data_IF_445281012579
#
_entry.id   IF_445281012579
#
_cell.length_a   1.000
_cell.length_b   1.000
_cell.length_c   1.000
_cell.angle_alpha   90.00
_cell.angle_beta   90.00
_cell.angle_gamma   90.00
#
_symmetry.space_group_name_H-M   'P 1'
#
loop_
_entity.id
_entity.type
_entity.pdbx_description
1 polymer ?
#
# COMPACT_ATOMS: atom_id res chain seq x y z
N UNK A 1 19.86 -0.83 18.81
CA UNK A 1 18.73 -0.33 17.81
C UNK A 1 19.17 0.99 17.29
N UNK A 2 17.80 1.19 15.94
CA UNK A 2 18.11 2.68 15.44
C UNK A 2 18.02 3.60 16.58
N UNK A 3 16.43 3.24 17.18
CA UNK A 3 15.94 4.35 18.23
C UNK A 3 17.17 4.42 19.58
N UNK A 4 17.80 3.89 20.09
CA UNK A 4 19.17 3.82 21.02
C UNK A 4 19.25 5.32 20.83
N UNK A 5 19.53 6.02 19.31
CA UNK A 5 19.75 7.30 19.20
C UNK A 5 19.33 8.00 20.25
N UNK A 6 17.18 8.10 20.41
CA UNK A 6 16.68 8.98 20.85
C UNK A 6 16.83 8.35 22.38
N UNK A 7 16.55 7.25 22.56
CA UNK A 7 16.63 6.40 24.31
C UNK A 7 17.91 6.44 25.25
N UNK A 8 18.42 5.71 24.66
CA UNK A 8 20.07 5.49 25.36
C UNK A 8 20.88 6.70 25.87
N UNK A 9 21.18 6.73 27.49
CA UNK A 9 22.60 7.70 27.84
C UNK A 9 21.78 8.78 27.98
N UNK A 10 22.26 9.51 29.17
CA UNK A 10 22.19 10.67 29.93
C UNK A 10 21.64 11.99 28.68
N UNK A 11 22.43 12.29 27.68
CA UNK A 11 22.06 13.22 26.86
C UNK A 11 20.40 13.24 26.41
N UNK A 12 20.14 11.73 26.22
CA UNK A 12 18.27 11.80 25.50
C UNK A 12 18.13 11.99 26.99
N UNK A 13 18.12 12.27 28.09
CA UNK A 13 16.58 12.68 28.57
C UNK A 13 15.71 13.76 28.31
N UNK A 14 16.04 14.75 27.77
CA UNK A 14 14.75 15.22 26.52
C UNK A 14 14.22 14.41 26.02
N UNK A 15 14.61 13.43 25.13
CA UNK A 15 13.93 13.03 24.61
C UNK A 15 12.64 11.84 25.03
N UNK A 16 13.63 11.29 25.96
CA UNK A 16 12.10 10.33 26.65
C UNK A 16 11.67 11.57 27.56
N UNK A 17 11.39 12.54 28.01
CA UNK A 17 10.58 12.91 28.85
C UNK A 17 9.25 13.67 27.86
N UNK A 18 9.96 13.60 26.36
CA UNK A 18 8.67 13.84 25.54
C UNK A 18 8.50 12.80 25.07
N UNK A 19 8.93 11.55 24.77
CA UNK A 19 8.52 10.19 24.73
C UNK A 19 7.22 9.63 25.88
N UNK A 20 7.54 10.04 27.19
CA UNK A 20 7.22 9.59 28.25
C UNK A 20 5.51 10.47 28.54
N UNK A 21 5.44 11.98 27.60
CA UNK A 21 4.24 12.68 27.67
C UNK A 21 3.46 11.64 26.52
N UNK A 22 4.13 10.69 25.53
CA UNK A 22 3.29 10.19 24.85
C UNK A 22 2.81 9.08 25.53
N UNK A 23 3.18 8.18 26.76
CA UNK A 23 2.55 7.23 27.76
C UNK A 23 3.76 6.40 27.88
N UNK A 24 4.85 6.54 27.30
CA UNK A 24 5.64 5.58 27.50
C UNK A 24 6.47 5.34 28.69
N UNK A 25 7.00 4.35 29.29
CA UNK A 25 7.49 3.64 30.37
C UNK A 25 8.68 3.29 29.95
N UNK A 26 9.53 3.05 31.25
CA UNK A 26 11.02 2.67 31.07
C UNK A 26 10.63 1.34 30.34
N UNK A 27 10.15 0.61 30.32
CA UNK A 27 10.71 -1.05 29.86
C UNK A 27 10.20 -0.60 28.53
N UNK A 28 9.80 0.03 27.84
CA UNK A 28 9.13 0.80 26.48
C UNK A 28 10.86 1.18 25.88
N UNK A 29 10.96 1.73 26.95
CA UNK A 29 12.73 2.45 25.94
C UNK A 29 13.25 1.02 25.78
N UNK A 30 13.24 -0.56 26.22
CA UNK A 30 14.41 -1.64 25.91
C UNK A 30 13.87 -2.12 25.10
N UNK A 31 12.49 -1.95 24.31
CA UNK A 31 11.94 -2.46 22.61
C UNK A 31 12.62 -1.87 21.65
N UNK A 32 12.10 -2.48 20.15
CA UNK A 32 12.30 -1.72 19.21
C UNK A 32 11.23 -0.61 18.95
N UNK A 33 11.10 0.83 18.63
CA UNK A 33 10.52 1.73 17.92
C UNK A 33 9.68 1.13 16.33
N UNK A 34 8.76 1.00 16.85
CA UNK A 34 8.22 0.40 15.27
C UNK A 34 7.04 1.75 14.48
N UNK A 35 6.87 2.15 13.54
CA UNK A 35 6.44 2.60 12.74
C UNK A 35 5.20 2.21 12.12
N UNK A 36 4.34 2.82 12.09
CA UNK A 36 3.00 2.53 11.37
C UNK A 36 2.64 3.35 10.56
N UNK A 37 2.73 4.05 9.40
CA UNK A 37 2.39 4.42 8.35
C UNK A 37 1.25 4.39 7.57
N UNK A 38 0.32 4.95 7.94
CA UNK A 38 -0.62 5.25 7.55
C UNK A 38 -1.32 6.32 6.50
N UNK A 39 -2.16 5.81 5.42
CA UNK A 39 -2.66 6.53 4.41
C UNK A 39 -4.02 6.63 4.85
N UNK A 40 -4.80 6.61 5.83
CA UNK A 40 -5.84 6.83 6.03
C UNK A 40 -6.42 8.93 5.75
N UNK A 41 -7.58 8.51 5.23
CA UNK A 41 -8.16 9.91 4.98
C UNK A 41 -9.62 9.41 5.05
N UNK A 42 -10.87 10.53 5.49
CA UNK A 42 -12.32 10.52 5.47
C UNK A 42 -12.59 10.27 3.74
N UNK A 43 -11.80 11.46 2.50
CA UNK A 43 -12.66 11.34 1.50
C UNK A 43 -12.09 10.07 0.63
N UNK A 44 -11.58 9.20 0.83
CA UNK A 44 -11.06 8.26 -0.56
C UNK A 44 -11.33 6.68 0.39
N UNK A 45 -12.38 6.50 -0.29
CA UNK A 45 -12.89 4.85 0.08
C UNK A 45 -12.02 3.54 0.24
N UNK A 46 -10.93 3.82 -0.40
CA UNK A 46 -9.76 3.16 -0.25
C UNK A 46 -9.03 3.17 0.58
N UNK A 47 -9.08 4.09 1.77
CA UNK A 47 -8.31 4.69 2.90
C UNK A 47 -9.28 4.76 4.41
N UNK A 48 -11.17 4.65 4.30
CA UNK A 48 -11.26 5.06 5.67
C UNK A 48 -11.46 3.83 6.13
N UNK A 49 -10.71 2.63 6.14
CA UNK A 49 -10.94 1.50 6.97
C UNK A 49 -9.63 1.26 7.56
N UNK A 50 -8.53 2.01 6.82
CA UNK A 50 -6.99 1.56 7.29
C UNK A 50 -6.65 1.75 8.98
N UNK A 51 -7.77 2.76 9.74
CA UNK A 51 -7.67 3.08 11.04
C UNK A 51 -7.69 1.82 12.21
N UNK A 52 -8.75 0.69 11.63
CA UNK A 52 -8.80 -0.15 12.13
C UNK A 52 -7.79 -1.20 11.94
N UNK A 53 -7.31 -1.45 10.42
CA UNK A 53 -6.01 -2.21 10.20
C UNK A 53 -4.83 -1.35 10.83
N UNK A 54 -4.68 -0.52 11.10
CA UNK A 54 -3.64 0.22 12.19
C UNK A 54 -3.83 -0.37 13.32
N UNK A 55 -4.76 -0.21 13.75
CA UNK A 55 -5.11 -0.61 15.47
C UNK A 55 -4.49 -2.23 15.63
N UNK A 56 -5.01 -2.85 14.66
CA UNK A 56 -4.57 -4.78 14.20
C UNK A 56 -3.40 -4.94 14.30
N UNK A 57 -2.41 -3.85 13.64
CA UNK A 57 -1.06 -3.66 13.54
C UNK A 57 -0.13 -3.13 14.50
N UNK A 58 -0.87 -2.71 15.79
CA UNK A 58 -0.22 -1.88 17.10
C UNK A 58 -0.87 -3.22 17.81
N UNK A 59 -1.69 -3.85 17.65
CA UNK A 59 -1.88 -4.93 18.64
C UNK A 59 -0.80 -6.26 18.52
N UNK A 60 -0.41 -6.63 16.80
CA UNK A 60 0.29 -7.50 16.37
C UNK A 60 1.63 -6.82 16.79
N UNK A 61 2.24 -5.81 16.91
CA UNK A 61 3.52 -5.10 17.10
C UNK A 61 3.58 -5.01 19.06
N UNK A 62 2.82 -4.87 19.50
CA UNK A 62 2.79 -5.38 21.40
C UNK A 62 2.98 -6.20 21.43
N UNK A 63 2.15 -7.40 20.94
CA UNK A 63 1.99 -8.68 21.54
C UNK A 63 3.64 -9.39 21.06
N UNK A 64 4.29 -8.53 20.04
CA UNK A 64 5.41 -9.13 19.46
C UNK A 64 6.72 -8.66 20.56
N UNK A 65 6.20 -7.79 21.66
CA UNK A 65 7.46 -6.71 22.04
C UNK A 65 7.94 -5.79 21.79
N UNK A 66 7.34 -4.78 20.49
CA UNK A 66 7.87 -4.10 20.15
C UNK A 66 7.14 -2.64 20.78
N UNK A 67 7.11 -1.23 20.19
CA UNK A 67 6.51 0.23 20.58
C UNK A 67 5.74 0.45 19.40
N UNK A 68 4.72 0.39 19.27
CA UNK A 68 3.97 1.22 18.11
C UNK A 68 3.77 2.54 18.48
N UNK A 69 4.37 3.25 17.45
CA UNK A 69 3.98 4.32 17.27
C UNK A 69 2.99 4.68 15.34
N UNK A 70 2.37 5.19 15.42
CA UNK A 70 0.78 5.58 14.25
C UNK A 70 1.78 7.10 14.08
N UNK A 71 1.71 7.37 12.71
CA UNK A 71 1.53 8.57 11.94
C UNK A 71 1.12 8.31 10.77
N UNK A 72 0.04 9.19 9.89
CA UNK A 72 -0.36 9.61 9.10
C UNK A 72 0.26 10.07 7.54
N UNK A 73 -0.10 9.70 6.82
CA UNK A 73 0.47 10.31 5.29
C UNK A 73 -0.68 10.52 4.55
N UNK A 74 -0.70 11.40 3.11
CA UNK A 74 -1.69 11.78 2.35
C UNK A 74 -2.14 10.59 1.44
N UNK A 75 -3.19 10.76 1.10
CA UNK A 75 -3.80 9.79 -0.16
C UNK A 75 -4.80 10.82 -1.00
N UNK A 76 -4.34 10.29 -2.35
CA UNK A 76 -5.53 10.93 -3.31
C UNK A 76 -6.04 9.62 -4.17
N UNK A 77 -7.28 9.84 -4.57
CA UNK A 77 -8.35 9.19 -5.11
C UNK A 77 -8.30 9.13 -6.54
N UNK A 78 -7.31 8.91 -7.52
CA UNK A 78 -7.36 8.61 -8.68
C UNK A 78 -8.70 8.74 -9.49
N UNK A 79 -9.82 8.09 -8.59
CA UNK A 79 -11.29 7.80 -9.26
C UNK A 79 -12.13 9.22 -9.06
N UNK A 80 -12.24 9.88 -8.00
CA UNK A 80 -12.78 11.24 -7.91
C UNK A 80 -11.67 12.28 -8.13
N UNK A 81 -10.50 12.25 -8.48
CA UNK A 81 -9.48 13.20 -8.90
C UNK A 81 -9.59 12.85 -11.07
N UNK A 82 -10.42 12.11 -10.97
CA UNK A 82 -10.32 12.05 -12.87
C UNK A 82 -11.32 12.80 -13.36
N UNK A 83 -10.59 13.76 -14.45
CA UNK A 83 -11.30 14.28 -15.59
C UNK A 83 -11.89 15.65 -15.02
N UNK A 84 -10.60 16.35 -14.01
CA UNK A 84 -10.92 17.47 -13.62
C UNK A 84 -9.15 17.81 -13.56
N UNK A 85 -9.45 19.30 -12.98
CA UNK A 85 -7.32 19.79 -12.39
C UNK A 85 -6.64 18.92 -11.40
N UNK A 86 -7.38 18.24 -10.90
CA UNK A 86 -6.84 17.48 -9.20
C UNK A 86 -6.32 16.39 -10.25
N UNK A 87 -6.44 15.64 -11.10
CA UNK A 87 -5.63 14.67 -11.93
C UNK A 87 -3.79 14.80 -11.79
N UNK A 88 -4.04 16.47 -12.07
CA UNK A 88 -2.47 16.99 -12.05
C UNK A 88 -1.52 16.96 -10.83
N UNK A 89 -2.26 16.14 -9.68
CA UNK A 89 -1.70 15.99 -8.28
C UNK A 89 -1.47 14.64 -8.26
N UNK A 90 -2.06 13.41 -9.24
CA UNK A 90 -1.84 12.29 -8.71
C UNK A 90 -1.25 11.60 -8.85
N UNK A 91 0.11 11.63 -9.84
CA UNK A 91 1.71 10.69 -9.90
C UNK A 91 2.67 11.52 -9.22
N UNK A 92 2.48 12.41 -8.94
CA UNK A 92 3.11 13.95 -8.30
C UNK A 92 3.39 13.69 -6.37
N UNK A 93 1.73 13.11 -5.95
CA UNK A 93 1.51 12.03 -4.78
C UNK A 93 2.54 11.20 -4.44
N UNK A 94 2.77 10.93 -5.28
CA UNK A 94 3.84 9.19 -5.10
C UNK A 94 5.43 9.56 -4.36
N UNK A 95 5.65 10.59 -4.89
CA UNK A 95 7.11 11.52 -4.34
C UNK A 95 6.49 11.65 -3.08
N UNK A 96 5.66 12.65 -2.59
CA UNK A 96 5.33 12.81 -1.15
C UNK A 96 5.24 12.02 -0.34
N UNK A 97 4.45 10.78 -0.76
CA UNK A 97 4.30 10.01 -0.02
C UNK A 97 5.15 9.09 0.77
N UNK A 98 6.50 9.04 -0.60
CA UNK A 98 7.55 8.54 -0.31
C UNK A 98 8.34 9.46 1.13
N UNK A 99 8.50 10.64 0.81
CA UNK A 99 9.46 11.50 1.23
C UNK A 99 8.89 12.20 2.72
N UNK A 100 7.25 11.57 3.00
CA UNK A 100 6.81 11.80 3.97
C UNK A 100 7.54 10.20 5.19
N UNK A 101 7.32 9.63 4.45
CA UNK A 101 7.46 8.08 5.21
C UNK A 101 8.93 8.28 5.34
N UNK A 102 9.92 8.83 4.70
CA UNK A 102 11.31 8.68 4.90
C UNK A 102 11.45 9.87 6.18
N UNK A 103 10.79 10.86 6.50
CA UNK A 103 11.23 12.14 6.83
C UNK A 103 10.20 11.53 8.54
N UNK A 104 9.42 11.21 8.17
CA UNK A 104 8.78 10.74 9.72
C UNK A 104 10.28 9.02 10.26
N UNK A 105 10.27 8.34 9.53
CA UNK A 105 11.10 7.19 10.12
C UNK A 105 12.54 7.90 10.58
N UNK A 106 12.91 8.66 9.86
CA UNK A 106 14.44 9.84 10.23
C UNK A 106 14.29 10.14 11.28
N UNK A 107 13.38 11.34 11.56
CA UNK A 107 13.65 12.08 12.67
C UNK A 107 13.40 11.22 13.69
N UNK A 108 12.27 10.22 13.70
CA UNK A 108 11.76 9.63 14.82
C UNK A 108 13.00 8.44 15.20
N UNK A 109 13.96 8.23 14.64
CA UNK A 109 14.56 7.26 14.80
C UNK A 109 14.24 5.78 14.60
N UNK A 110 12.71 5.57 14.07
CA UNK A 110 12.24 4.11 13.90
C UNK A 110 13.09 2.85 13.90
N UNK A 111 12.84 2.06 14.42
CA UNK A 111 13.49 0.71 14.06
C UNK A 111 13.13 -0.10 12.66
N UNK A 112 12.01 -0.07 12.66
CA UNK A 112 10.96 -0.97 11.45
C UNK A 112 10.20 0.20 11.25
N UNK A 113 9.12 -0.57 9.36
CA UNK A 113 8.17 0.27 9.60
C UNK A 113 6.95 -0.93 9.12
N UNK A 114 5.92 -0.87 9.36
CA UNK A 114 4.56 -0.71 8.48
C UNK A 114 3.92 -0.22 7.75
N UNK A 115 3.52 -0.30 6.69
CA UNK A 115 3.35 0.44 5.73
C UNK A 115 1.70 -0.01 5.09
N UNK A 116 1.37 0.95 5.26
CA UNK A 116 -0.36 0.64 5.21
C UNK A 116 -1.04 1.35 4.22
N UNK A 117 -0.43 1.20 2.92
CA UNK A 117 -1.38 2.04 1.16
C UNK A 117 -2.62 1.07 1.26
N UNK A 118 -3.61 1.92 0.05
CA UNK A 118 -4.41 1.13 -0.52
C UNK A 118 -4.59 1.56 -1.97
N UNK A 119 -4.90 2.75 -2.36
CA UNK A 119 -4.75 3.59 -3.41
C UNK A 119 -3.66 3.68 -4.52
N UNK A 120 -3.55 3.60 -6.21
CA UNK A 120 -2.94 3.33 -7.18
C UNK A 120 -1.67 4.14 -6.75
N UNK A 121 -1.02 5.30 -6.24
CA UNK A 121 0.31 5.69 -6.17
C UNK A 121 0.71 5.73 -4.71
N UNK A 122 0.31 5.66 -3.74
CA UNK A 122 0.45 5.69 -2.38
C UNK A 122 0.70 4.27 -1.89
N UNK A 123 0.74 2.95 -3.01
CA UNK A 123 1.37 1.42 -3.00
C UNK A 123 3.05 1.72 -3.11
N UNK A 124 3.11 2.22 -4.17
CA UNK A 124 4.57 2.49 -4.77
C UNK A 124 5.56 3.40 -3.97
N UNK A 125 4.70 4.97 -3.74
CA UNK A 125 5.39 5.51 -3.24
C UNK A 125 5.81 5.27 -1.37
N UNK A 126 4.99 4.33 -0.63
CA UNK A 126 5.59 3.76 0.56
C UNK A 126 6.55 2.67 0.00
N UNK A 127 6.39 1.89 -1.29
CA UNK A 127 7.51 0.86 -1.44
C UNK A 127 8.98 1.89 -1.71
N UNK A 128 8.67 2.75 -1.90
CA UNK A 128 9.63 3.59 -2.67
C UNK A 128 10.90 3.95 -1.69
N UNK A 129 9.96 4.53 -0.39
CA UNK A 129 10.70 5.01 1.08
C UNK A 129 11.01 4.00 1.87
N UNK A 130 10.27 2.40 1.58
CA UNK A 130 11.19 1.02 2.19
C UNK A 130 12.44 0.95 1.50
N UNK A 131 12.47 1.04 0.50
CA UNK A 131 13.76 0.92 -0.31
C UNK A 131 14.55 1.90 -0.31
N UNK A 132 14.45 2.81 -0.04
CA UNK A 132 15.29 4.63 -0.10
C UNK A 132 16.00 4.64 1.56
N UNK A 133 14.93 4.15 2.70
CA UNK A 133 15.42 3.88 3.84
C UNK A 133 16.43 2.57 4.12
N UNK A 134 15.92 1.59 3.41
CA UNK A 134 16.74 0.25 3.95
C UNK A 134 16.59 0.33 5.56
N UNK A 135 15.57 -0.17 6.33
CA UNK A 135 15.08 -0.52 7.76
C UNK A 135 14.35 -1.57 7.36
N UNK A 136 14.11 -2.54 8.34
CA UNK A 136 13.01 -3.28 8.09
C UNK A 136 11.86 -2.82 8.12
N UNK A 137 11.08 -3.38 6.82
CA UNK A 137 9.93 -2.42 6.58
C UNK A 137 8.65 -3.31 5.64
N UNK A 138 7.70 -3.78 6.16
CA UNK A 138 6.68 -4.58 6.16
C UNK A 138 5.15 -4.17 4.78
N UNK A 139 5.03 -4.06 4.31
CA UNK A 139 3.61 -3.82 3.76
C UNK A 139 2.46 -4.41 3.95
N UNK A 140 1.31 -3.58 4.13
CA UNK A 140 0.02 -4.16 4.37
C UNK A 140 -1.10 -3.70 3.48
N UNK A 141 -1.74 -3.95 2.63
CA UNK A 141 -2.53 -3.10 1.66
C UNK A 141 -3.74 -3.37 2.19
N UNK A 142 -4.27 -2.20 2.21
CA UNK A 142 -6.25 -2.02 2.66
C UNK A 142 -6.64 -3.03 1.74
N UNK A 143 -6.53 -4.03 0.48
CA UNK A 143 -7.35 -4.38 -0.21
C UNK A 143 -8.52 -4.12 -0.89
N UNK A 144 -8.66 -4.92 -1.67
CA UNK A 144 -10.23 -4.73 -2.62
C UNK A 144 -11.63 -4.27 -2.21
N UNK A 145 -12.09 -3.31 -2.31
CA UNK A 145 -13.45 -3.19 -2.26
C UNK A 145 -14.48 -4.53 -2.67
N UNK A 146 -15.49 -5.05 -2.22
CA UNK A 146 -16.29 -5.48 -2.86
C UNK A 146 -16.79 -4.82 -4.00
N UNK A 147 -17.26 -5.91 -5.18
CA UNK A 147 -18.19 -5.28 -6.59
C UNK A 147 -19.16 -5.28 -5.49
N UNK A 148 -19.84 -4.07 -6.54
CA UNK A 148 -21.45 -3.40 -6.44
C UNK A 148 -22.36 -4.56 -7.54
N UNK A 149 -23.23 -4.14 -6.75
CA UNK A 149 -24.59 -5.16 -8.30
C UNK A 149 -25.44 -4.15 -9.08
N UNK A 150 -25.47 -4.36 -9.97
CA UNK A 150 -26.81 -3.75 -11.06
C UNK A 150 -27.25 -4.40 -11.55
N UNK A 151 -28.53 -5.00 -11.59
CA UNK A 151 -29.40 -5.57 -12.49
C UNK A 151 -29.07 -6.86 -12.61
N UNK A 152 -28.65 -7.23 -11.13
CA UNK A 152 -27.72 -8.61 -11.55
C UNK A 152 -26.92 -9.41 -11.74
N UNK A 153 -25.89 -7.69 -12.31
CA UNK A 153 -24.30 -7.61 -13.07
C UNK A 153 -23.33 -7.00 -11.85
N UNK A 154 -22.65 -8.52 -12.22
CA UNK A 154 -21.41 -7.50 -10.86
C UNK A 154 -21.10 -6.67 -11.72
N UNK A 155 -20.97 -5.03 -10.62
CA UNK A 155 -20.15 -3.37 -11.66
C UNK A 155 -19.34 -3.11 -10.51
N UNK A 156 -18.55 -2.04 -11.38
CA UNK A 156 -17.38 -1.13 -10.42
C UNK A 156 -17.70 -0.32 -10.91
N UNK A 157 -16.46 0.78 -10.26
CA UNK A 157 -16.14 2.12 -11.08
C UNK A 157 -16.57 2.38 -12.55
N UNK A 158 -15.56 1.10 -13.38
CA UNK A 158 -15.54 1.34 -14.89
C UNK A 158 -16.49 1.36 -15.09
N UNK A 159 -17.65 0.35 -14.87
CA UNK A 159 -18.96 0.58 -15.29
C UNK A 159 -19.74 1.73 -15.18
N UNK A 160 -19.51 2.52 -14.23
CA UNK A 160 -20.70 4.20 -14.08
C UNK A 160 -19.81 4.98 -15.03
N UNK A 161 -18.18 5.04 -15.23
CA UNK A 161 -17.88 5.61 -16.78
C UNK A 161 -18.97 4.89 -17.77
N UNK A 162 -18.58 4.29 -18.25
CA UNK A 162 -19.35 3.34 -19.38
C UNK A 162 -20.60 4.13 -19.58
N UNK A 163 -21.07 4.26 -18.16
CA UNK A 163 -22.44 4.30 -17.86
C UNK A 163 -22.74 5.55 -18.44
N UNK A 164 -21.75 6.87 -17.83
CA UNK A 164 -21.92 7.92 -18.77
C UNK A 164 -21.95 8.44 -20.20
N UNK A 165 -21.13 7.34 -20.67
CA UNK A 165 -20.87 7.04 -22.22
C UNK A 165 -21.92 6.29 -22.76
N UNK A 166 -23.22 5.55 -22.31
CA UNK A 166 -24.15 5.08 -22.51
C UNK A 166 -25.50 6.37 -22.54
N UNK A 167 -25.45 6.95 -21.39
CA UNK A 167 -26.16 7.69 -21.34
C UNK A 167 -25.89 8.60 -22.44
N UNK A 168 -24.76 9.39 -22.42
CA UNK A 168 -24.36 10.46 -23.81
C UNK A 168 -24.84 9.93 -25.39
N UNK A 169 -24.56 8.68 -25.29
CA UNK A 169 -25.06 7.86 -26.72
C UNK A 169 -26.88 7.57 -26.92
N UNK A 170 -27.58 7.70 -25.86
CA UNK A 170 -28.65 7.73 -25.55
C UNK A 170 -29.26 6.31 -25.18
N UNK A 171 -28.12 5.32 -25.02
CA UNK A 171 -28.46 3.85 -24.41
C UNK A 171 -29.10 3.75 -23.43
N UNK A 172 -28.73 4.47 -22.11
CA UNK A 172 -29.22 4.31 -21.06
C UNK A 172 -30.12 5.62 -20.92
N UNK A 173 -30.71 5.84 -19.42
CA UNK A 173 -31.08 6.98 -19.20
C UNK A 173 -30.65 7.31 -18.17
N UNK A 174 -30.72 8.88 -17.18
CA UNK A 174 -29.93 9.56 -16.28
C UNK A 174 -30.32 8.32 -15.00
N UNK A 175 -31.98 8.25 -15.37
CA UNK A 175 -32.46 7.35 -13.74
C UNK A 175 -31.43 5.89 -14.20
N UNK A 176 -31.34 5.37 -14.59
CA UNK A 176 -30.70 4.19 -15.30
C UNK A 176 -28.87 4.35 -14.61
N UNK A 177 -28.59 5.54 -14.76
CA UNK A 177 -26.94 5.75 -14.46
C UNK A 177 -26.81 6.28 -13.10
N UNK A 178 -27.97 7.32 -12.71
CA UNK A 178 -28.14 7.15 -11.01
C UNK A 178 -28.25 6.11 -10.09
N UNK A 179 -28.82 5.11 -10.64
CA UNK A 179 -29.30 3.54 -10.21
C UNK A 179 -27.88 2.95 -9.99
N UNK A 180 -27.00 3.03 -11.39
CA UNK A 180 -25.50 2.36 -11.42
C UNK A 180 -24.62 3.25 -10.31
N UNK A 181 -24.68 4.29 -10.24
CA UNK A 181 -23.94 5.19 -9.21
C UNK A 181 -24.12 4.74 -7.60
N UNK A 182 -25.22 4.73 -7.30
CA UNK A 182 -25.77 4.40 -5.81
C UNK A 182 -24.88 2.80 -5.36
N UNK A 183 -24.63 2.14 -6.30
CA UNK A 183 -24.90 0.94 -6.25
C UNK A 183 -23.28 -0.27 -6.21
N UNK A 184 -22.45 0.71 -7.67
CA UNK A 184 -21.02 0.55 -7.71
C UNK A 184 -20.20 0.19 -7.02
N UNK A 185 -19.95 0.95 -6.03
CA UNK A 185 -18.92 1.35 -4.62
C UNK A 185 -19.64 0.89 -3.23
N UNK A 186 -19.89 0.15 -2.93
CA UNK A 186 -20.38 -0.46 -2.28
C UNK A 186 -19.85 -0.33 -0.64
N UNK A 187 -18.50 -0.35 -0.40
CA UNK A 187 -18.04 0.12 0.94
C UNK A 187 -16.14 0.16 0.72
N UNK A 188 -15.78 0.49 1.61
CA UNK A 188 -14.27 0.76 1.55
C UNK A 188 -13.48 -0.56 0.97
N UNK A 189 -12.02 0.08 0.22
CA UNK A 189 -11.24 -0.73 -0.19
C UNK A 189 -11.15 0.17 -1.52
N UNK A 190 -9.71 -0.34 -2.22
CA UNK A 190 -9.19 -0.38 -3.71
C UNK A 190 -10.09 -0.48 -4.43
N UNK A 191 -10.44 0.19 -5.82
CA UNK A 191 -10.89 -0.29 -6.92
C UNK A 191 -11.10 -1.89 -7.40
N UNK A 192 -12.28 -2.42 -7.16
CA UNK A 192 -12.50 -3.67 -7.19
C UNK A 192 -11.99 -4.38 -8.23
N UNK A 193 -11.90 -4.28 -9.99
CA UNK A 193 -10.62 -4.71 -11.12
C UNK A 193 -9.51 -4.50 -11.05
N UNK A 194 -8.52 -5.06 -11.58
CA UNK A 194 -6.78 -5.19 -11.51
C UNK A 194 -6.58 -4.12 -12.47
N UNK A 195 -7.36 -2.76 -11.61
CA UNK A 195 -6.56 -1.50 -11.80
C UNK A 195 -4.76 -1.45 -10.87
N UNK A 196 -4.23 -0.39 -11.31
CA UNK A 196 -3.01 -0.18 -10.62
C UNK A 196 -2.62 -0.72 -9.21
N UNK A 197 -4.21 0.00 -8.41
CA UNK A 197 -3.95 -0.36 -7.08
C UNK A 197 -3.71 -1.80 -6.94
N UNK A 198 -4.12 -2.49 -7.13
CA UNK A 198 -4.73 -3.90 -7.15
C UNK A 198 -3.74 -5.05 -7.90
N UNK A 199 -3.34 -4.56 -8.59
CA UNK A 199 -1.78 -5.22 -10.11
C UNK A 199 -0.87 -4.73 -8.47
N UNK A 200 -0.69 -3.15 -7.66
CA UNK A 200 0.49 -3.04 -6.98
C UNK A 200 0.41 -4.16 -6.01
N UNK A 201 -0.84 -4.49 -5.31
CA UNK A 201 -1.09 -4.99 -4.37
C UNK A 201 -0.41 -6.70 -4.64
N UNK A 202 -1.13 -6.81 -5.44
CA UNK A 202 -0.18 -8.50 -6.20
C UNK A 202 1.52 -8.10 -6.40
N UNK A 203 1.89 -7.05 -7.10
CA UNK A 203 3.50 -6.88 -7.04
C UNK A 203 3.74 -6.75 -5.71
N UNK A 204 3.55 -6.30 -4.67
CA UNK A 204 3.96 -5.73 -3.43
C UNK A 204 4.41 -7.39 -2.71
N UNK A 205 3.27 -8.45 -3.07
CA UNK A 205 3.35 -9.95 -2.68
C UNK A 205 4.66 -10.30 -3.58
N UNK A 206 4.56 -10.24 -4.69
CA UNK A 206 5.94 -10.89 -5.80
C UNK A 206 6.88 -10.41 -5.34
N UNK A 207 6.84 -9.01 -5.15
CA UNK A 207 8.24 -8.37 -4.56
C UNK A 207 9.20 -9.23 -3.02
N UNK A 208 7.79 -9.74 -2.34
CA UNK A 208 8.12 -10.42 -0.76
C UNK A 208 7.51 -9.59 -0.05
N UNK A 209 7.55 -8.25 0.01
CA UNK A 209 7.64 -6.89 0.97
C UNK A 209 5.88 -7.04 1.68
N UNK A 210 4.97 -7.98 0.96
CA UNK A 210 3.82 -8.18 2.09
C UNK A 210 3.43 -9.37 2.65
N UNK A 211 2.79 -10.28 3.65
CA UNK A 211 2.64 -11.42 4.01
C UNK A 211 1.77 -12.37 2.54
N UNK A 212 2.19 -13.18 2.63
CA UNK A 212 1.05 -13.84 1.45
C UNK A 212 -0.45 -14.00 1.67
N UNK A 213 -1.22 -13.57 0.75
CA UNK A 213 -2.59 -13.49 0.60
C UNK A 213 -2.80 -12.38 1.09
N UNK A 214 -2.09 -11.63 1.17
CA UNK A 214 -2.28 -10.11 1.16
C UNK A 214 -2.84 -9.29 0.09
N UNK A 215 -2.66 -9.55 -0.82
CA UNK A 215 -3.26 -9.15 -2.23
C UNK A 215 -4.83 -9.40 -2.36
N UNK A 216 -4.95 -10.57 -2.24
CA UNK A 216 -6.43 -10.77 -2.49
C UNK A 216 -7.65 -10.57 -1.40
N UNK A 217 -7.18 -10.24 -0.27
CA UNK A 217 -8.10 -10.33 1.26
C UNK A 217 -8.52 -8.83 0.83
N UNK A 218 -10.06 -8.64 0.60
CA UNK A 218 -11.00 -7.94 1.13
C UNK A 218 -10.65 -7.29 1.83
N UNK A 219 -10.50 -5.76 1.54
CA UNK A 219 -10.69 -4.36 2.73
C UNK A 219 -11.59 -5.01 4.02
N UNK A 220 -12.98 -5.59 3.78
CA UNK A 220 -14.22 -5.86 4.62
C UNK A 220 -13.95 -7.03 5.59
N UNK A 221 -12.63 -8.12 4.83
CA UNK A 221 -12.33 -9.25 5.48
C UNK A 221 -11.98 -9.42 6.72
N UNK A 222 -12.31 -10.41 7.30
CA UNK A 222 -11.49 -10.81 8.55
C UNK A 222 -10.27 -11.72 8.60
N UNK A 223 -9.93 -12.03 7.48
CA UNK A 223 -8.89 -12.29 7.17
C UNK A 223 -7.56 -10.98 7.06
N UNK A 224 -8.34 -9.80 6.58
CA UNK A 224 -7.30 -8.73 5.87
C UNK A 224 -7.23 -7.81 7.69
N UNK A 225 -7.85 -7.87 8.62
CA UNK A 225 -7.90 -7.89 10.20
C UNK A 225 -6.43 -9.06 10.22
N UNK A 226 -6.47 -10.07 10.39
CA UNK A 226 -6.04 -11.10 10.74
C UNK A 226 -4.43 -11.19 10.43
N UNK A 227 -4.20 -10.70 8.88
CA UNK A 227 -2.92 -10.17 8.14
C UNK A 227 -2.23 -8.60 8.82
N UNK A 228 -2.96 -8.19 9.19
CA UNK A 228 -2.77 -6.45 10.22
C UNK A 228 -2.10 -6.99 11.17
N UNK A 229 -2.49 -7.55 11.73
CA UNK A 229 -1.97 -8.56 13.31
C UNK A 229 -0.60 -9.41 13.30
N UNK A 230 -1.05 -10.36 11.96
CA UNK A 230 0.43 -10.87 11.61
C UNK A 230 1.43 -10.48 11.08
N UNK A 231 1.53 -8.68 10.48
CA UNK A 231 2.02 -8.51 9.82
C UNK A 231 2.91 -7.67 11.29
N UNK A 232 1.87 -6.49 12.02
CA UNK A 232 2.43 -6.31 13.20
C UNK A 232 3.63 -6.85 14.30
N UNK A 233 3.19 -8.60 13.95
CA UNK A 233 4.06 -9.52 14.86
C UNK A 233 5.07 -9.47 13.75
N UNK A 234 5.02 -9.59 12.83
CA UNK A 234 6.44 -10.06 11.53
C UNK A 234 7.68 -8.83 11.45
N UNK A 235 6.79 -8.23 11.36
CA UNK A 235 8.22 -6.28 11.22
C UNK A 235 9.09 -6.40 12.79
N UNK A 236 8.49 -7.24 13.88
CA UNK A 236 9.63 -7.25 15.06
C UNK A 236 10.28 -7.87 14.86
N UNK A 237 9.55 -9.18 14.38
CA UNK A 237 10.82 -9.96 14.24
C UNK A 237 11.71 -9.93 12.71
N UNK A 238 11.45 -9.29 12.04
CA UNK A 238 12.57 -8.77 10.72
C UNK A 238 13.24 -7.93 11.42
N UNK A 239 13.10 -6.82 12.59
CA UNK A 239 14.04 -6.00 12.91
C UNK A 239 15.00 -6.70 14.04
N UNK A 240 14.72 -7.54 14.43
CA UNK A 240 15.69 -8.51 15.10
C UNK A 240 16.88 -9.29 14.32
N UNK A 241 15.57 -9.78 13.03
CA UNK A 241 16.37 -10.76 12.25
C UNK A 241 17.62 -9.58 11.42
N UNK A 242 17.37 -7.83 11.54
CA UNK A 242 17.71 -7.03 10.76
C UNK A 242 17.37 -7.31 9.24
N UNK A 243 16.24 -7.91 8.92
CA UNK A 243 16.07 -8.38 7.71
C UNK A 243 15.26 -7.26 6.83
N UNK A 244 16.26 -6.64 6.06
CA UNK A 244 16.12 -4.81 5.08
C UNK A 244 15.28 -5.40 4.04
N UNK A 245 14.56 -4.34 3.53
CA UNK A 245 13.80 -4.09 1.66
C UNK A 245 14.94 -4.51 1.07
N UNK A 246 16.64 -4.14 1.07
CA UNK A 246 17.16 -4.83 -0.08
C UNK A 246 17.80 -5.86 0.33
N UNK A 247 17.68 -6.54 1.08
CA UNK A 247 17.94 -8.28 1.34
C UNK A 247 16.67 -8.65 0.68
N UNK A 248 15.27 -7.98 0.22
CA UNK A 248 13.94 -9.01 -0.20
C UNK A 248 13.85 -8.96 -1.47
N UNK A 249 14.33 -7.24 -1.81
CA UNK A 249 14.04 -6.72 -3.15
C UNK A 249 14.86 -6.63 -4.03
N UNK A 250 15.35 -7.89 -4.21
CA UNK A 250 16.50 -8.47 -5.58
C UNK A 250 15.99 -8.18 -6.45
N UNK A 251 17.00 -8.43 -7.75
CA UNK A 251 16.86 -8.43 -9.04
C UNK A 251 15.83 -9.35 -9.36
N UNK A 252 15.66 -10.64 -8.86
CA UNK A 252 14.73 -11.69 -9.26
C UNK A 252 13.12 -11.60 -8.44
N UNK A 253 13.62 -10.56 -7.35
CA UNK A 253 12.27 -10.16 -6.93
C UNK A 253 11.45 -9.22 -7.75
N UNK A 254 11.92 -8.64 -8.31
CA UNK A 254 11.67 -7.16 -9.64
C UNK A 254 11.15 -8.19 -10.93
N UNK A 255 12.32 -9.09 -11.17
CA UNK A 255 11.67 -10.01 -12.22
C UNK A 255 10.73 -10.81 -11.91
N UNK A 256 10.17 -11.20 -10.95
CA UNK A 256 9.21 -12.49 -10.35
C UNK A 256 8.05 -11.21 -10.45
N UNK A 257 7.96 -9.84 -9.97
CA UNK A 257 7.04 -8.61 -10.24
C UNK A 257 6.51 -8.68 -11.65
N UNK A 258 7.63 -9.00 -12.21
CA UNK A 258 7.28 -8.12 -14.25
C UNK A 258 6.49 -9.58 -14.22
N UNK A 259 6.87 -10.66 -13.85
CA UNK A 259 6.53 -12.06 -14.42
C UNK A 259 4.55 -11.91 -14.00
N UNK A 260 4.93 -12.05 -12.80
CA UNK A 260 3.33 -11.53 -12.36
C UNK A 260 2.75 -10.47 -12.89
N UNK A 261 3.17 -9.25 -13.36
CA UNK A 261 2.26 -8.66 -13.84
C UNK A 261 1.47 -8.84 -15.38
N UNK A 262 2.46 -9.26 -15.87
CA UNK A 262 2.11 -9.93 -17.48
C UNK A 262 1.30 -10.96 -17.54
N UNK A 263 1.52 -11.51 -16.25
CA UNK A 263 0.48 -12.82 -16.01
C UNK A 263 -0.88 -12.84 -15.60
N UNK A 264 -0.85 -11.84 -14.88
CA UNK A 264 -2.25 -11.37 -14.04
C UNK A 264 -3.00 -10.15 -15.48
N UNK A 265 -2.17 -9.99 -16.61
CA UNK A 265 -2.70 -8.52 -17.38
C UNK A 265 -2.91 -7.14 -16.52
N UNK A 266 -1.70 -7.33 -15.94
CA UNK A 266 -1.57 -5.72 -14.77
C UNK A 266 -1.76 -4.61 -15.84
N UNK A 267 -1.69 -3.15 -14.59
CA UNK A 267 -2.07 -1.90 -15.54
C UNK A 267 -0.82 -1.51 -15.48
N UNK A 268 -1.17 -0.97 -17.10
CA UNK A 268 0.64 -0.27 -17.68
C UNK A 268 1.18 0.58 -16.58
N UNK A 269 0.71 1.03 -15.94
CA UNK A 269 1.06 2.26 -14.75
C UNK A 269 2.24 1.54 -13.90
N UNK A 270 2.56 -0.02 -13.99
CA UNK A 270 3.46 -0.69 -13.29
C UNK A 270 5.06 -0.42 -13.97
N UNK A 271 4.56 -0.13 -15.41
CA UNK A 271 5.98 0.16 -15.89
C UNK A 271 6.39 1.48 -15.68
N UNK A 272 5.97 2.27 -15.34
CA UNK A 272 6.76 3.40 -14.51
C UNK A 272 7.16 3.72 -12.97
N UNK A 273 6.41 2.81 -12.03
CA UNK A 273 5.61 2.20 -10.44
C UNK A 273 7.37 0.76 -10.67
N UNK A 274 7.45 0.05 -11.17
CA UNK A 274 8.31 -1.05 -11.05
C UNK A 274 9.72 -0.40 -11.06
N UNK A 275 9.84 0.26 -12.05
CA UNK A 275 11.52 0.86 -12.14
C UNK A 275 11.84 1.81 -11.32
N UNK A 276 11.22 2.65 -10.98
CA UNK A 276 10.76 3.68 -9.97
C UNK A 276 11.45 3.28 -8.38
N UNK A 277 10.46 1.95 -7.82
CA UNK A 277 11.07 1.69 -6.74
C UNK A 277 12.19 0.76 -6.52
N UNK A 278 12.52 0.46 -8.33
CA UNK A 278 13.66 -0.54 -8.14
C UNK A 278 15.45 0.69 -8.29
N UNK A 279 14.78 1.55 -8.67
CA UNK A 279 16.49 2.93 -8.68
C UNK A 279 16.13 3.30 -7.73
N UNK A 280 15.42 3.24 -6.47
CA UNK A 280 15.80 3.26 -4.43
C UNK A 280 16.94 2.59 -4.40
N UNK A 281 17.39 1.81 -4.93
CA UNK A 281 18.16 0.77 -4.30
C UNK A 281 19.46 0.49 -5.93
N UNK A 282 20.49 0.42 -5.12
CA UNK A 282 21.79 0.81 -6.04
C UNK A 282 22.03 -1.03 -6.98
N UNK A 283 22.34 -0.92 -8.21
CA UNK A 283 22.70 -1.93 -8.87
C UNK A 283 21.72 -2.89 -9.41
N UNK A 284 20.49 -2.63 -9.60
CA UNK A 284 19.19 -3.02 -10.34
C UNK A 284 19.07 -2.66 -11.08
N UNK A 285 18.73 -3.48 -12.41
CA UNK A 285 18.71 -3.26 -14.06
C UNK A 285 17.05 -3.58 -14.15
N UNK A 286 16.45 -2.56 -13.57
CA UNK A 286 15.28 -3.02 -14.37
C UNK A 286 14.50 -1.84 -15.14
N UNK A 287 14.14 -1.90 -16.14
CA UNK A 287 13.69 -0.77 -17.34
C UNK A 287 12.75 -1.42 -18.31
N UNK A 288 12.56 -0.76 -18.86
CA UNK A 288 11.20 -1.30 -20.25
C UNK A 288 11.28 -2.12 -20.94
N UNK A 289 13.22 -2.49 -21.31
CA UNK A 289 13.66 -3.71 -22.16
C UNK A 289 13.19 -4.99 -21.25
N UNK A 290 13.45 -4.92 -19.99
CA UNK A 290 12.27 -6.39 -19.06
C UNK A 290 11.40 -6.89 -19.36
N UNK A 291 10.23 -5.47 -19.41
CA UNK A 291 9.06 -5.73 -19.94
C UNK A 291 8.99 -6.34 -21.30
N UNK A 292 9.26 -5.96 -22.11
CA UNK A 292 9.33 -5.89 -23.26
C UNK A 292 9.92 -7.96 -23.86
N UNK A 293 10.92 -7.92 -23.22
CA UNK A 293 11.33 -9.25 -23.03
C UNK A 293 10.82 -10.47 -22.46
N UNK A 294 10.15 -10.16 -21.03
CA UNK A 294 9.48 -10.80 -20.33
C UNK A 294 7.77 -11.26 -21.40
N UNK A 295 7.44 -10.14 -21.48
CA UNK A 295 5.98 -9.91 -22.15
C UNK A 295 6.10 -10.83 -23.60
N UNK A 296 7.18 -11.53 -24.29
CA UNK A 296 6.75 -12.18 -24.97
C UNK A 296 7.16 -13.55 -24.72
N UNK A 297 7.03 -14.22 -23.57
CA UNK A 297 6.57 -15.39 -23.37
C UNK A 297 5.85 -15.84 -22.28
N UNK A 298 5.79 -14.70 -21.06
CA UNK A 298 4.63 -15.02 -20.41
C UNK A 298 3.20 -14.78 -20.93
N UNK A 299 2.46 -15.46 -20.62
CA UNK A 299 1.05 -15.92 -20.96
C UNK A 299 0.40 -14.85 -20.15
N UNK A 300 -0.76 -14.49 -20.75
CA UNK A 300 -2.07 -14.08 -20.25
C UNK A 300 -3.00 -15.23 -19.31
N UNK A 301 -2.96 -15.46 -17.95
CA UNK A 301 -3.59 -16.72 -17.73
C UNK A 301 -5.12 -16.01 -16.47
N UNK A 302 -5.12 -14.69 -16.30
CA UNK A 302 -6.22 -13.93 -15.50
C UNK A 302 -7.15 -13.77 -16.07
N UNK A 303 -8.35 -14.02 -15.89
CA UNK A 303 -9.83 -12.94 -16.40
C UNK A 303 -10.50 -12.49 -15.70
N UNK A 304 -10.04 -11.14 -14.96
CA UNK A 304 -10.62 -10.12 -14.27
C UNK A 304 -10.17 -8.83 -15.46
N UNK A 305 -11.60 -8.12 -14.97
CA UNK A 305 -11.67 -6.72 -15.12
C UNK A 305 -10.34 -6.04 -15.28
N UNK A 306 -10.35 -5.25 -15.86
CA UNK A 306 -10.74 -4.96 -17.23
C UNK A 306 -10.35 -5.44 -18.76
N UNK A 307 -9.69 -6.22 -18.25
CA UNK A 307 -9.09 -7.39 -19.47
C UNK A 307 -10.37 -8.65 -19.72
N UNK A 308 -10.75 -9.14 -18.70
CA UNK A 308 -11.71 -9.84 -18.66
C UNK A 308 -12.51 -10.57 -18.07
#
# INVERSE_FOLDING_TARGET
>A
MKSDTIKRGIQRAPHRSLLRACGLTDDDFEKPFIGIANSYTDIVPGHIHLRELAEAVKEGVNAAGGVAFEFNTMAICDGIAMNHDGMKYSLASREIVADTVESMAMAHALDGLVLLPTCDKIVPGMLMAAARLDIPAIVVTGGPMLPGEFKGRKVDLINVYEGVGAVSAGEMSEDELEELERCACPGPGSCAGLFTANTMACLTEALGMSLPGCATAHAVSSRKRQIARLSGKRIVEMVQENLKPTMIMSQEAFENAVMVDLALGGSTNTTLHIPAIAAEIDGLNINLDLFDELSRVIPHIASISPAG
#
